data_IF_482016218009
#
_entry.id   IF_482016218009
#
_cell.length_a   1.000
_cell.length_b   1.000
_cell.length_c   1.000
_cell.angle_alpha   90.00
_cell.angle_beta   90.00
_cell.angle_gamma   90.00
#
_symmetry.space_group_name_H-M   'P 1'
#
loop_
_entity.id
_entity.type
_entity.pdbx_description
1 polymer ?
#
# COMPACT_ATOMS: atom_id res chain seq x y z
N UNK A 1 4.72 -4.75 1.63
CA UNK A 1 3.86 -4.85 2.78
C UNK A 1 3.95 -6.15 2.59
N UNK A 2 4.82 -6.64 4.27
CA UNK A 2 4.28 -7.85 4.63
C UNK A 2 2.84 -8.66 5.06
N UNK A 3 2.49 -9.79 4.25
CA UNK A 3 1.46 -10.09 4.32
C UNK A 3 0.09 -9.75 3.72
N UNK A 4 0.14 -8.43 2.74
CA UNK A 4 -0.95 -8.23 1.83
C UNK A 4 -0.83 -8.84 0.67
N UNK A 5 -1.69 -9.24 0.34
CA UNK A 5 -1.72 -9.69 -1.13
C UNK A 5 -1.69 -8.17 -2.37
N UNK A 6 -0.54 -8.92 -3.16
CA UNK A 6 -0.09 -7.90 -4.38
C UNK A 6 -0.99 -7.22 -5.40
N UNK A 7 -2.04 -7.98 -5.78
CA UNK A 7 -2.88 -7.43 -6.77
C UNK A 7 -4.10 -6.57 -6.23
N UNK A 8 -3.75 -5.82 -4.51
CA UNK A 8 -4.82 -4.98 -3.97
C UNK A 8 -3.64 -3.93 -3.22
N UNK A 9 -2.62 -4.44 -2.77
CA UNK A 9 -1.87 -3.53 -2.00
C UNK A 9 -0.35 -2.89 -2.88
N UNK A 10 -0.39 -2.06 -3.12
CA UNK A 10 1.06 -1.74 -3.82
C UNK A 10 1.87 -0.61 -2.42
N UNK A 11 3.02 -0.34 -2.87
CA UNK A 11 3.77 0.86 -2.41
C UNK A 11 4.27 1.65 -3.30
N UNK A 12 3.64 2.98 -2.98
CA UNK A 12 4.47 3.98 -4.24
C UNK A 12 6.01 4.43 -4.01
N UNK A 13 6.47 5.14 -4.34
CA UNK A 13 7.95 5.20 -4.90
C UNK A 13 8.49 5.77 -3.67
N UNK A 14 7.42 6.44 -2.43
CA UNK A 14 8.00 7.09 -1.43
C UNK A 14 8.11 5.81 0.40
N UNK A 15 7.45 4.62 -0.48
CA UNK A 15 7.26 3.41 0.27
C UNK A 15 5.85 3.56 1.46
N UNK A 16 5.16 4.14 0.87
CA UNK A 16 3.69 4.55 1.69
C UNK A 16 2.63 3.18 0.83
N UNK A 17 2.05 2.91 1.47
CA UNK A 17 1.07 2.07 1.18
C UNK A 17 -0.31 2.64 0.37
N UNK A 18 -0.48 2.05 -0.76
CA UNK A 18 -1.72 2.37 -1.65
C UNK A 18 -2.43 1.23 -1.65
N UNK A 19 -3.58 0.72 -2.36
CA UNK A 19 -4.47 0.53 -2.80
C UNK A 19 -4.98 1.12 -4.05
N UNK A 20 -4.58 -0.65 -4.62
CA UNK A 20 -4.75 -0.78 -6.33
C UNK A 20 -6.25 -0.16 -7.07
N UNK A 21 -6.89 -0.03 -6.41
CA UNK A 21 -8.34 0.76 -6.60
C UNK A 21 -8.50 2.11 -6.19
N UNK A 22 -7.96 2.58 -5.19
CA UNK A 22 -8.11 3.90 -5.15
C UNK A 22 -7.33 4.99 -6.02
N UNK A 23 -7.55 5.24 -7.22
CA UNK A 23 -6.76 6.09 -8.21
C UNK A 23 -7.04 7.75 -8.74
N UNK A 24 -8.18 7.71 -7.86
CA UNK A 24 -9.23 8.88 -8.41
C UNK A 24 -9.95 9.52 -6.81
N UNK A 25 -9.08 9.53 -5.97
CA UNK A 25 -9.29 10.44 -4.39
C UNK A 25 -7.77 10.40 -3.76
N UNK A 26 -8.18 11.70 -2.84
CA UNK A 26 -7.64 12.48 -1.93
C UNK A 26 -6.98 11.53 -0.38
N UNK A 27 -7.16 10.75 -0.22
CA UNK A 27 -7.34 9.75 1.04
C UNK A 27 -5.67 9.27 1.06
N UNK A 28 -6.08 9.07 2.39
CA UNK A 28 -3.65 8.60 2.79
C UNK A 28 -3.64 7.29 1.74
N UNK A 29 -4.46 6.16 1.32
CA UNK A 29 -4.56 5.03 0.56
C UNK A 29 -4.41 5.26 -1.13
N UNK A 30 -5.00 6.55 -1.43
CA UNK A 30 -4.97 6.44 -2.76
C UNK A 30 -3.67 7.59 -3.32
N UNK A 31 -4.00 7.25 -4.75
CA UNK A 31 -2.49 7.69 -5.59
C UNK A 31 -3.19 8.00 -7.26
N UNK A 32 -2.16 8.49 -7.57
CA UNK A 32 -1.93 8.75 -9.10
C UNK A 32 -0.51 8.18 -9.50
N UNK A 33 -0.60 8.01 -10.96
CA UNK A 33 0.16 8.22 -11.81
C UNK A 33 1.15 9.29 -12.28
N UNK A 34 2.25 9.49 -11.90
CA UNK A 34 3.17 10.27 -12.01
C UNK A 34 4.37 10.34 -12.76
N UNK A 35 4.66 11.14 -13.69
CA UNK A 35 6.06 11.44 -14.20
C UNK A 35 7.34 11.41 -13.23
N UNK A 36 8.59 10.88 -13.00
CA UNK A 36 10.14 10.75 -12.38
C UNK A 36 10.13 12.79 -12.83
N UNK A 37 10.76 12.90 -13.95
CA UNK A 37 10.51 13.86 -15.10
C UNK A 37 9.45 14.09 -15.56
N UNK A 38 8.53 15.72 -14.78
CA UNK A 38 7.56 15.97 -15.48
C UNK A 38 7.67 15.81 -16.82
N UNK A 39 6.47 15.65 -17.63
CA UNK A 39 6.01 15.88 -18.79
C UNK A 39 6.18 17.59 -19.43
N UNK A 40 6.07 18.16 -19.00
CA UNK A 40 6.34 19.37 -19.30
C UNK A 40 7.25 20.09 -18.94
N UNK A 41 8.41 19.05 -18.48
CA UNK A 41 9.65 19.49 -18.25
C UNK A 41 10.67 18.22 -19.42
N UNK A 42 9.96 17.98 -20.47
CA UNK A 42 10.49 17.06 -21.34
C UNK A 42 10.68 15.61 -21.02
N UNK A 43 10.22 15.00 -19.98
CA UNK A 43 9.98 13.94 -19.49
C UNK A 43 8.76 12.98 -20.62
N UNK A 44 9.50 11.93 -21.05
CA UNK A 44 9.12 10.75 -22.16
C UNK A 44 7.64 10.13 -20.93
N UNK A 45 6.53 9.57 -21.52
CA UNK A 45 5.63 8.65 -20.95
C UNK A 45 6.03 7.38 -21.46
N UNK A 46 7.21 6.78 -20.49
CA UNK A 46 7.88 5.34 -20.88
C UNK A 46 7.64 4.71 -18.85
N UNK A 47 7.78 3.43 -19.19
CA UNK A 47 7.93 2.68 -17.76
C UNK A 47 8.80 3.25 -16.74
N UNK A 48 10.18 3.58 -17.18
CA UNK A 48 11.70 3.54 -16.45
C UNK A 48 11.04 5.28 -16.26
N UNK A 49 9.89 5.96 -16.84
CA UNK A 49 9.82 7.66 -16.04
C UNK A 49 8.76 7.71 -15.50
N UNK A 50 7.72 6.39 -15.41
CA UNK A 50 6.69 6.50 -14.42
C UNK A 50 6.52 5.69 -13.02
N UNK A 51 6.38 6.52 -12.02
CA UNK A 51 6.18 6.12 -10.59
C UNK A 51 5.10 6.20 -10.40
N UNK A 52 4.47 5.45 -9.21
CA UNK A 52 2.89 5.57 -8.16
C UNK A 52 3.24 6.62 -7.21
N UNK A 53 2.82 7.52 -6.86
CA UNK A 53 2.88 8.51 -5.75
C UNK A 53 1.09 8.38 -5.51
N UNK A 54 1.03 8.59 -3.88
CA UNK A 54 -0.27 8.82 -3.17
C UNK A 54 -0.59 10.52 -3.87
N UNK A 55 -1.84 10.69 -3.38
CA UNK A 55 -2.13 11.48 -4.27
C UNK A 55 -1.87 13.04 -3.92
N UNK A 56 -1.40 12.93 -2.45
CA UNK A 56 -1.34 14.48 -2.03
C UNK A 56 0.06 14.25 -1.99
N UNK A 57 0.75 13.51 -2.53
CA UNK A 57 2.25 13.48 -2.62
C UNK A 57 2.88 13.93 -4.00
N UNK A 58 2.09 13.50 -4.46
CA UNK A 58 1.96 13.51 -6.28
C UNK A 58 1.42 15.33 -6.46
N UNK A 59 0.63 16.02 -6.01
CA UNK A 59 -0.26 17.06 -5.94
C UNK A 59 1.00 18.36 -5.46
N UNK A 60 1.71 17.83 -4.04
CA UNK A 60 2.92 18.61 -3.71
C UNK A 60 4.05 18.52 -4.66
N UNK A 61 4.69 17.27 -4.93
CA UNK A 61 5.50 17.15 -6.66
C UNK A 61 5.21 17.72 -7.83
N UNK A 62 3.91 17.92 -7.76
CA UNK A 62 3.95 18.58 -9.32
C UNK A 62 4.39 18.83 -10.28
N UNK A 63 5.28 19.82 -11.19
CA UNK A 63 6.08 19.83 -11.59
C UNK A 63 7.60 19.71 -11.50
N UNK A 64 7.99 19.65 -10.06
CA UNK A 64 9.07 19.95 -9.46
C UNK A 64 9.66 19.07 -10.18
N UNK A 65 11.06 19.03 -10.83
CA UNK A 65 12.23 17.98 -10.97
C UNK A 65 13.05 17.76 -9.92
N UNK A 66 13.40 18.58 -8.80
CA UNK A 66 14.14 18.50 -7.94
C UNK A 66 13.72 17.69 -6.50
N UNK A 67 12.41 17.51 -6.52
CA UNK A 67 11.82 17.01 -5.31
C UNK A 67 12.16 15.89 -4.81
N UNK A 68 13.10 16.02 -3.60
CA UNK A 68 14.29 14.56 -2.82
C UNK A 68 13.08 14.03 -2.42
N UNK A 69 13.63 12.91 -2.30
CA UNK A 69 12.92 11.35 -1.16
C UNK A 69 12.49 11.76 0.00
N UNK A 70 13.16 13.15 0.50
CA UNK A 70 13.18 13.12 2.05
C UNK A 70 11.74 14.15 2.58
N UNK A 71 11.78 15.11 1.10
CA UNK A 71 10.47 15.91 1.12
C UNK A 71 9.21 15.59 0.67
N UNK A 72 9.36 14.44 -0.23
CA UNK A 72 8.23 13.89 -0.51
C UNK A 72 7.44 12.73 0.77
N UNK A 73 8.24 12.16 1.62
CA UNK A 73 8.52 11.81 2.72
C UNK A 73 7.36 12.58 3.67
N UNK A 74 7.61 13.68 4.09
CA UNK A 74 7.78 14.42 5.02
C UNK A 74 5.84 15.09 4.64
N UNK A 75 5.57 15.08 3.45
CA UNK A 75 4.62 14.88 2.93
C UNK A 75 3.65 13.75 2.73
N UNK A 76 4.05 13.23 3.18
CA UNK A 76 3.43 12.16 3.05
C UNK A 76 2.14 12.03 4.18
N UNK A 77 1.34 11.82 4.19
CA UNK A 77 0.15 11.46 5.47
C UNK A 77 0.61 10.40 6.32
N UNK A 78 0.97 10.62 7.64
CA UNK A 78 1.28 9.35 8.39
C UNK A 78 0.24 8.22 8.50
N UNK A 79 1.05 7.29 8.74
CA UNK A 79 -0.13 6.13 8.20
C UNK A 79 0.02 4.90 9.37
N UNK A 80 -0.83 5.72 10.27
CA UNK A 80 -1.44 5.13 11.78
C UNK A 80 -2.15 3.85 11.76
N UNK A 81 -2.83 3.58 10.78
CA UNK A 81 -3.38 2.18 10.37
C UNK A 81 -3.03 1.08 11.16
N UNK A 82 -3.97 0.64 11.87
CA UNK A 82 -3.35 -0.93 12.47
C UNK A 82 -3.67 -2.01 11.77
N UNK A 83 -3.35 -2.75 11.54
CA UNK A 83 -3.31 -4.17 10.57
C UNK A 83 -4.93 -4.85 10.49
N UNK A 84 -5.79 -4.53 11.65
CA UNK A 84 -7.02 -4.54 11.41
C UNK A 84 -7.76 -3.49 10.64
N UNK A 85 -7.42 -2.13 10.81
CA UNK A 85 -8.30 -1.35 9.80
C UNK A 85 -7.53 -1.30 8.56
N UNK A 86 -6.60 -1.80 8.20
CA UNK A 86 -6.73 -2.19 6.72
C UNK A 86 -6.65 -3.42 6.30
N UNK A 87 -7.42 -4.60 7.16
CA UNK A 87 -8.30 -5.60 6.48
C UNK A 87 -9.85 -5.31 6.61
N UNK A 88 -10.31 -3.84 7.29
CA UNK A 88 -11.57 -3.59 7.44
C UNK A 88 -11.41 -2.58 6.07
N UNK A 89 -11.12 -1.59 5.76
CA UNK A 89 -10.57 -0.63 4.56
C UNK A 89 -10.42 -2.24 3.27
N UNK A 90 -9.63 -2.72 3.39
CA UNK A 90 -9.79 -3.95 2.19
C UNK A 90 -11.19 -4.87 1.90
N UNK A 91 -12.24 -4.97 2.76
CA UNK A 91 -12.93 -5.95 2.63
C UNK A 91 -14.03 -4.69 2.14
N UNK A 92 -14.03 -3.81 2.74
CA UNK A 92 -14.93 -2.77 2.39
C UNK A 92 -14.79 -2.01 0.93
N UNK A 93 -13.69 -2.45 0.33
CA UNK A 93 -13.23 -2.29 -0.95
C UNK A 93 -13.64 -3.09 -2.07
N UNK A 94 -13.01 -4.47 -1.30
CA UNK A 94 -13.16 -5.64 -2.61
C UNK A 94 -13.80 -6.44 -1.89
N UNK A 95 -15.61 -6.38 -0.50
CA UNK A 95 -16.03 -7.15 -0.22
C UNK A 95 -15.18 -8.48 1.06
N UNK A 96 -13.89 -8.38 0.38
CA UNK A 96 -13.39 -9.69 1.03
C UNK A 96 -11.70 -8.91 1.54
N UNK A 97 -10.98 -9.15 2.34
CA UNK A 97 -9.46 -9.41 2.82
C UNK A 97 -8.41 -10.53 3.05
N UNK A 98 -7.58 -10.34 2.69
CA UNK A 98 -6.71 -11.15 2.32
C UNK A 98 -5.32 -11.56 3.47
N UNK A 99 -5.38 -11.66 4.22
CA UNK A 99 -4.77 -11.70 5.28
C UNK A 99 -3.50 -12.56 5.13
N UNK A 100 -2.89 -12.56 4.70
CA UNK A 100 -1.74 -14.15 4.95
C UNK A 100 -1.40 -14.30 6.17
N UNK A 101 -1.29 -13.21 7.58
CA UNK A 101 -0.68 -13.37 8.67
C UNK A 101 -2.08 -14.28 9.97
N UNK A 102 -3.04 -13.43 9.26
CA UNK A 102 -4.71 -14.28 10.23
C UNK A 102 -4.55 -15.74 10.29
N UNK A 103 -4.47 -15.99 8.46
CA UNK A 103 -4.64 -17.56 7.99
C UNK A 103 -3.44 -17.83 8.92
N UNK A 104 -2.45 -17.52 8.75
CA UNK A 104 -1.11 -18.74 9.57
C UNK A 104 -1.23 -18.47 11.29
N UNK A 105 -1.67 -17.63 11.52
CA UNK A 105 -2.20 -17.86 13.21
C UNK A 105 -3.38 -18.30 13.76
N UNK A 106 -4.24 -18.28 13.05
CA UNK A 106 -5.52 -19.33 13.45
C UNK A 106 -5.00 -20.68 12.63
N UNK A 107 -4.75 -21.40 11.57
CA UNK A 107 -4.03 -22.49 11.42
C UNK A 107 -2.82 -23.09 12.09
N UNK A 108 -2.29 -22.36 12.79
CA UNK A 108 -1.09 -22.53 14.04
C UNK A 108 -1.74 -23.00 15.13
N UNK A 109 -2.88 -21.90 15.75
CA UNK A 109 -3.52 -21.91 16.85
C UNK A 109 -4.66 -23.37 17.00
N UNK A 110 -4.66 -24.02 15.39
CA UNK A 110 -5.78 -25.23 15.20
C UNK A 110 -4.80 -26.34 15.50
N UNK A 111 -3.74 -26.46 14.65
CA UNK A 111 -2.73 -27.51 14.68
C UNK A 111 -2.22 -27.54 16.29
N UNK A 112 -1.96 -26.56 16.61
CA UNK A 112 -1.03 -26.63 18.48
C UNK A 112 -2.25 -27.42 19.18
N UNK A 113 -3.94 -26.66 18.68
CA UNK A 113 -4.85 -27.23 19.48
C UNK A 113 -4.88 -29.17 19.53
N UNK A 114 -4.82 -29.36 18.27
CA UNK A 114 -4.64 -30.74 17.41
C UNK A 114 -3.78 -31.74 17.89
N UNK A 115 -2.41 -31.04 17.98
CA UNK A 115 -1.81 -31.84 18.75
C UNK A 115 -1.62 -31.96 20.45
N UNK A 116 -1.72 -31.23 20.76
CA UNK A 116 -2.45 -31.23 22.07
C UNK A 116 -3.43 -32.64 22.84
N UNK A 117 -3.98 -32.15 21.84
CA UNK A 117 -5.50 -33.14 22.11
C UNK A 117 -5.05 -34.51 21.95
N UNK A 118 -3.78 -34.69 20.83
CA UNK A 118 -3.48 -36.50 20.42
C UNK A 118 -2.37 -37.09 21.79
N UNK A 119 -2.11 -36.44 22.57
CA UNK A 119 -1.06 -36.58 23.73
C UNK A 119 -2.06 -36.88 24.93
N UNK A 120 -3.32 -36.58 25.01
CA UNK A 120 -4.25 -36.79 26.10
C UNK A 120 -4.95 -37.79 26.03
N UNK A 121 -4.33 -39.05 25.49
CA UNK A 121 -4.61 -40.82 24.92
C UNK A 121 -3.42 -41.51 25.62
#
# INVERSE_FOLDING_TARGET
>A
MIGRHPERWRLDAVGNPVIKSLTSCNGPLCYQYDHIVPYSKGGETQIENCQLLQSIVNKHKSNKIDATYSELKNVSPKDDFTNFEYDCIEKAIYGTYQSTTYLKTFYQGILVEIQSSKYLI
#
